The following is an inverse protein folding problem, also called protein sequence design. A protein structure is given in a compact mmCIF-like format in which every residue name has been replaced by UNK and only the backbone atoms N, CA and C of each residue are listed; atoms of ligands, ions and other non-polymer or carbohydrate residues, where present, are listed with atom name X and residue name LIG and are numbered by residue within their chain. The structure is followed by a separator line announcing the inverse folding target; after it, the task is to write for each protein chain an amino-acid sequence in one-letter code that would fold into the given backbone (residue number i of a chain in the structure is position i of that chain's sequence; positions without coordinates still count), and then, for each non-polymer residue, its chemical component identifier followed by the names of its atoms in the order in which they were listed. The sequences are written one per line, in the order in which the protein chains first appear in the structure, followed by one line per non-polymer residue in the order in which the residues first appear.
data_IF_864358461568
#
_entry.id   IF_864358461568
#
_cell.length_a   1.000
_cell.length_b   1.000
_cell.length_c   1.000
_cell.angle_alpha   90.00
_cell.angle_beta   90.00
_cell.angle_gamma   90.00
#
_symmetry.space_group_name_H-M   'P 1'
#
loop_
_entity.id
_entity.type
_entity.pdbx_description
1 polymer ?
#
# COMPACT_ATOMS: atom_id res chain seq x y z
N UNK A 1 -2.34 -25.25 -13.08
CA UNK A 1 -1.97 -23.52 -13.09
C UNK A 1 -2.14 -22.97 -12.04
N UNK A 2 -3.29 -22.77 -11.41
CA UNK A 2 -3.65 -22.04 -10.12
C UNK A 2 -3.35 -22.68 -8.82
N UNK A 3 -2.77 -24.16 -8.55
CA UNK A 3 -2.45 -24.68 -7.63
C UNK A 3 -0.76 -24.45 -7.63
N UNK A 4 -0.25 -24.28 -8.81
CA UNK A 4 1.14 -23.94 -8.90
C UNK A 4 1.74 -22.41 -8.68
N UNK A 5 0.76 -21.50 -8.52
CA UNK A 5 1.23 -20.19 -8.47
C UNK A 5 1.42 -20.06 -6.82
N UNK A 6 0.07 -20.82 -6.32
CA UNK A 6 -0.10 -20.72 -4.89
C UNK A 6 0.94 -21.70 -4.02
N UNK A 7 1.28 -22.85 -4.75
CA UNK A 7 2.68 -23.44 -4.27
C UNK A 7 3.36 -22.31 -4.52
N UNK A 8 3.89 -21.91 -5.81
CA UNK A 8 5.12 -21.15 -5.66
C UNK A 8 5.21 -19.75 -5.01
N UNK A 9 3.98 -19.30 -4.56
CA UNK A 9 4.19 -17.81 -3.52
C UNK A 9 4.28 -18.22 -1.72
N UNK A 10 3.93 -19.21 -1.89
CA UNK A 10 4.42 -20.03 -0.55
C UNK A 10 5.31 -20.67 -0.07
N UNK A 11 6.27 -20.98 -1.32
CA UNK A 11 8.07 -21.40 -1.08
C UNK A 11 8.81 -20.16 -1.10
N UNK A 12 8.08 -19.47 -1.89
CA UNK A 12 9.01 -17.59 -2.20
C UNK A 12 8.86 -17.04 -0.67
N UNK A 13 7.40 -17.34 0.25
CA UNK A 13 7.44 -16.30 0.69
C UNK A 13 8.33 -17.09 2.46
N UNK A 14 8.85 -18.33 1.95
CA UNK A 14 9.58 -18.91 3.08
C UNK A 14 11.10 -19.02 2.81
N UNK A 15 11.12 -18.43 1.57
CA UNK A 15 12.72 -18.63 1.11
C UNK A 15 13.44 -17.10 0.67
N UNK A 16 12.98 -15.99 0.54
CA UNK A 16 12.76 -14.99 0.56
C UNK A 16 13.56 -13.51 1.29
N UNK A 17 14.62 -12.54 1.41
CA UNK A 17 14.24 -11.46 2.02
C UNK A 17 13.51 -10.59 2.32
N UNK A 18 12.93 -10.20 3.25
CA UNK A 18 12.09 -8.95 3.19
C UNK A 18 13.11 -7.69 3.35
N UNK A 19 12.39 -7.07 3.75
CA UNK A 19 12.55 -5.12 3.71
C UNK A 19 12.40 -4.94 4.36
N UNK A 20 12.39 -4.25 6.10
CA UNK A 20 12.01 -3.56 6.77
C UNK A 20 11.68 -2.45 6.19
N UNK A 21 10.96 -1.72 6.26
CA UNK A 21 10.67 0.00 5.71
C UNK A 21 10.17 0.61 6.74
N UNK A 22 10.52 1.89 7.39
CA UNK A 22 10.04 2.63 8.52
C UNK A 22 9.40 4.23 8.08
N UNK A 23 7.90 4.34 7.99
CA UNK A 23 6.97 5.57 7.58
C UNK A 23 6.41 6.59 8.71
N UNK A 24 6.41 7.75 8.87
CA UNK A 24 6.12 8.54 9.73
C UNK A 24 4.96 8.41 9.60
N UNK A 25 4.07 8.71 10.87
CA UNK A 25 2.35 9.05 10.34
C UNK A 25 2.08 9.26 11.40
N UNK A 26 0.87 10.45 11.64
CA UNK A 26 0.45 11.38 12.59
C UNK A 26 -1.27 10.64 12.51
N UNK A 27 -1.58 10.30 13.80
CA UNK A 27 -2.49 9.74 14.45
C UNK A 27 -3.56 10.83 14.96
N UNK A 28 -4.94 10.62 14.52
CA UNK A 28 -5.93 11.94 14.94
C UNK A 28 -5.43 13.06 16.23
N UNK A 29 -4.96 12.42 16.83
CA UNK A 29 -4.78 13.47 17.81
C UNK A 29 -3.49 13.57 18.24
N UNK A 30 -2.76 13.77 16.52
CA UNK A 30 -1.60 14.60 16.80
C UNK A 30 -0.06 13.93 17.09
N UNK A 31 -0.45 12.38 17.31
CA UNK A 31 0.22 11.61 17.95
C UNK A 31 1.23 11.22 16.84
N UNK A 32 2.63 11.57 17.09
CA UNK A 32 3.99 10.55 16.14
C UNK A 32 3.57 9.45 16.20
N UNK A 33 3.69 8.86 15.13
CA UNK A 33 3.76 7.38 15.38
C UNK A 33 4.79 6.80 14.05
N UNK A 34 5.45 6.17 14.70
CA UNK A 34 6.71 5.03 13.80
C UNK A 34 6.24 3.73 13.35
N UNK A 35 5.95 4.19 12.13
CA UNK A 35 5.01 2.46 11.07
C UNK A 35 6.72 1.90 11.17
N UNK A 36 6.43 0.48 10.96
CA UNK A 36 7.50 -0.14 10.07
C UNK A 36 6.26 -1.16 9.83
N UNK A 37 6.87 -1.19 8.59
CA UNK A 37 6.09 -2.10 7.91
C UNK A 37 7.39 -3.19 6.69
N UNK A 38 6.91 -4.47 7.07
CA UNK A 38 7.73 -5.02 6.45
C UNK A 38 7.13 -5.91 4.74
N UNK A 39 8.54 -5.36 4.20
CA UNK A 39 8.10 -5.21 2.37
C UNK A 39 8.72 -6.82 2.02
N UNK A 40 8.08 -7.80 1.30
CA UNK A 40 8.19 -8.58 1.00
C UNK A 40 8.89 -8.19 -0.74
N UNK A 41 10.54 -8.41 -0.73
CA UNK A 41 11.55 -8.26 -1.72
C UNK A 41 11.56 -9.15 -2.94
N UNK A 42 10.18 -9.73 -3.31
CA UNK A 42 9.84 -10.53 -4.41
C UNK A 42 10.02 -9.36 -5.58
N UNK A 43 10.91 -8.94 -6.41
CA UNK A 43 10.98 -8.55 -7.73
C UNK A 43 10.24 -9.15 -7.99
N UNK A 44 10.22 -10.46 -8.21
CA UNK A 44 9.23 -11.26 -9.87
C UNK A 44 8.59 -12.33 -9.26
N UNK A 45 8.23 -12.28 -8.48
CA UNK A 45 7.00 -13.47 -7.47
C UNK A 45 6.19 -14.42 -9.17
N UNK A 46 6.10 -13.81 -9.83
CA UNK A 46 5.84 -14.62 -11.14
C UNK A 46 5.41 -13.50 -12.31
N UNK A 47 6.60 -14.16 -14.13
CA UNK A 47 6.30 -13.04 -15.45
C UNK A 47 4.95 -12.79 -15.55
N UNK A 48 4.34 -13.69 -15.64
CA UNK A 48 2.87 -13.97 -16.12
C UNK A 48 2.08 -13.10 -14.92
N UNK A 49 2.21 -12.86 -13.33
CA UNK A 49 1.40 -12.17 -12.73
C UNK A 49 1.32 -10.86 -13.04
N UNK A 50 3.22 -10.50 -13.63
CA UNK A 50 3.39 -9.16 -13.38
C UNK A 50 3.01 -8.66 -14.80
N UNK A 51 3.11 -9.50 -16.04
CA UNK A 51 2.88 -9.15 -17.17
C UNK A 51 1.13 -8.21 -17.21
N UNK A 52 0.12 -9.32 -16.63
CA UNK A 52 -1.28 -9.12 -16.21
C UNK A 52 -1.58 -7.59 -15.76
N UNK A 53 -0.95 -7.50 -14.27
CA UNK A 53 -0.72 -6.58 -13.76
C UNK A 53 -0.27 -5.12 -13.80
N UNK A 54 0.61 -4.98 -15.44
CA UNK A 54 1.01 -4.08 -16.06
C UNK A 54 -0.33 -3.99 -17.03
N UNK A 55 -0.81 -4.68 -17.43
CA UNK A 55 -1.89 -4.69 -18.42
C UNK A 55 -2.83 -3.96 -17.89
N UNK A 56 -3.64 -4.60 -16.50
CA UNK A 56 -4.71 -3.65 -15.40
C UNK A 56 -4.44 -2.18 -15.72
N UNK A 57 -3.29 -2.13 -14.98
CA UNK A 57 -2.73 -0.91 -14.94
C UNK A 57 -2.64 0.56 -16.03
N UNK A 58 -2.25 -0.80 -17.12
CA UNK A 58 -2.88 0.34 -18.95
C UNK A 58 -3.74 0.74 -18.57
N UNK A 59 -4.57 -0.30 -18.38
CA UNK A 59 -5.91 -0.06 -18.92
C UNK A 59 -6.90 1.14 -17.60
N UNK A 60 -6.92 0.84 -16.33
CA UNK A 60 -7.12 1.91 -15.26
C UNK A 60 -6.36 3.51 -15.86
N UNK A 61 -4.87 3.57 -16.37
CA UNK A 61 -4.34 4.84 -16.70
C UNK A 61 -5.05 5.37 -17.83
N UNK A 62 -5.29 4.72 -18.48
CA UNK A 62 -6.00 4.89 -19.84
C UNK A 62 -7.54 5.60 -19.71
N UNK A 63 -8.22 5.25 -18.60
CA UNK A 63 -9.13 5.65 -17.83
C UNK A 63 -9.16 6.75 -17.57
N UNK A 64 -8.38 7.13 -16.67
CA UNK A 64 -7.40 8.02 -15.69
C UNK A 64 -7.19 8.85 -16.31
N UNK A 65 -6.69 8.77 -17.82
CA UNK A 65 -5.52 9.84 -18.46
C UNK A 65 -6.75 11.05 -18.54
N UNK A 66 -7.46 11.22 -18.72
CA UNK A 66 -8.61 12.73 -18.81
C UNK A 66 -9.67 12.90 -17.97
N UNK A 67 -10.08 14.27 -17.84
CA UNK A 67 -11.19 14.09 -16.93
C UNK A 67 -12.42 13.80 -17.80
N UNK A 68 -12.37 13.85 -19.08
CA UNK A 68 -13.54 13.55 -20.07
C UNK A 68 -13.48 11.94 -20.13
N UNK A 69 -12.45 11.49 -20.22
CA UNK A 69 -12.48 9.92 -20.03
C UNK A 69 -12.91 9.03 -19.02
N UNK A 70 -12.85 9.40 -18.20
CA UNK A 70 -13.26 9.08 -16.87
C UNK A 70 -14.91 9.52 -16.72
N UNK A 71 -14.93 10.51 -17.10
CA UNK A 71 -16.47 11.07 -16.97
C UNK A 71 -17.19 10.28 -17.98
N UNK A 72 -16.33 9.68 -19.33
CA UNK A 72 -17.65 9.10 -20.32
C UNK A 72 -17.49 7.26 -19.97
N UNK A 73 -16.72 7.16 -19.13
CA UNK A 73 -16.43 5.81 -18.72
C UNK A 73 -17.77 5.86 -17.32
N UNK A 74 -17.98 6.85 -17.16
CA UNK A 74 -18.52 6.83 -15.97
C UNK A 74 -20.36 6.95 -15.95
N UNK A 75 -20.61 7.20 -17.28
CA UNK A 75 -21.75 7.27 -17.58
C UNK A 75 -22.47 5.65 -18.04
N UNK A 76 -20.99 5.73 -19.00
CA UNK A 76 -21.28 3.98 -19.35
C UNK A 76 -21.91 3.12 -18.25
N UNK A 77 -20.39 3.51 -17.15
CA UNK A 77 -21.01 2.21 -16.08
C UNK A 77 -22.60 2.21 -15.43
N UNK A 78 -22.90 3.73 -15.68
CA UNK A 78 -24.00 4.33 -14.62
C UNK A 78 -25.23 3.50 -15.75
N UNK A 79 -24.80 3.67 -17.27
CA UNK A 79 -26.22 2.98 -18.03
C UNK A 79 -25.64 1.53 -17.89
N UNK A 80 -24.89 0.64 -17.75
CA UNK A 80 -24.65 -0.64 -17.22
C UNK A 80 -25.21 -1.17 -16.44
N UNK A 81 -25.81 -0.36 -15.72
CA UNK A 81 -26.30 -0.20 -13.89
C UNK A 81 -25.03 -0.93 -13.00
N UNK A 82 -23.91 -0.84 -13.35
CA UNK A 82 -23.20 -1.17 -12.44
C UNK A 82 -23.26 -0.77 -10.96
N UNK A 83 -22.41 -1.49 -10.18
CA UNK A 83 -22.42 -0.85 -8.89
C UNK A 83 -21.27 -0.10 -8.41
N UNK A 84 -19.82 -0.08 -9.27
CA UNK A 84 -19.19 0.48 -9.33
C UNK A 84 -18.93 1.63 -10.84
N UNK A 85 -19.30 2.88 -10.42
CA UNK A 85 -19.09 3.95 -11.66
C UNK A 85 -17.90 4.50 -11.61
N UNK A 86 -16.95 4.41 -11.06
CA UNK A 86 -15.51 4.88 -10.97
C UNK A 86 -14.72 3.98 -10.53
N UNK A 87 -13.40 3.61 -11.54
CA UNK A 87 -12.08 3.00 -11.41
C UNK A 87 -11.46 4.21 -10.02
N UNK A 88 -10.90 3.06 -8.78
CA UNK A 88 -9.78 3.72 -7.84
C UNK A 88 -8.35 4.02 -8.81
N UNK A 89 -8.08 5.27 -8.50
CA UNK A 89 -6.33 5.66 -8.61
C UNK A 89 -5.91 5.00 -7.50
N UNK A 90 -4.54 4.39 -7.91
CA UNK A 90 -3.31 3.54 -7.05
C UNK A 90 -2.51 4.79 -6.92
N UNK A 91 -2.87 5.46 -5.87
CA UNK A 91 -1.43 6.13 -4.97
C UNK A 91 -0.25 4.74 -4.70
N UNK A 92 0.87 5.11 -5.66
CA UNK A 92 2.10 4.20 -5.06
C UNK A 92 2.59 4.03 -3.14
N UNK A 93 1.56 4.50 -2.91
CA UNK A 93 2.02 4.73 -0.99
C UNK A 93 1.46 3.64 -0.26
N UNK A 94 0.22 3.01 -0.91
CA UNK A 94 -0.46 2.04 0.08
C UNK A 94 -0.87 0.65 -0.21
N UNK A 95 -0.58 -0.59 -0.23
CA UNK A 95 -0.70 -1.61 -1.03
C UNK A 95 -2.31 -2.12 -0.35
N UNK A 96 -3.30 -1.83 0.19
CA UNK A 96 -4.40 -1.80 0.42
C UNK A 96 -5.36 -1.01 -0.78
N UNK A 97 -4.69 -0.03 -1.37
CA UNK A 97 -5.06 1.04 -2.26
C UNK A 97 -4.89 0.44 -3.78
N UNK A 98 -3.38 -0.71 -3.63
CA UNK A 98 -4.00 -1.48 -4.90
C UNK A 98 -4.33 -2.49 -4.91
N UNK A 99 -4.95 -3.00 -3.71
CA UNK A 99 -5.62 -4.13 -3.70
C UNK A 99 -7.09 -4.09 -3.83
N UNK A 100 -7.97 -2.59 -3.57
CA UNK A 100 -8.89 -2.27 -3.87
C UNK A 100 -9.05 -1.73 -5.30
N UNK A 101 -8.28 -1.48 -5.85
CA UNK A 101 -8.19 -1.32 -7.12
C UNK A 101 -8.13 -2.10 -7.90
N UNK A 102 -7.47 -2.90 -7.65
CA UNK A 102 -7.43 -4.24 -8.25
C UNK A 102 -9.08 -4.92 -8.55
N UNK A 103 -9.71 -5.29 -7.30
CA UNK A 103 -10.83 -5.90 -6.79
C UNK A 103 -12.21 -4.87 -7.48
N UNK A 104 -11.89 -3.45 -7.59
CA UNK A 104 -13.03 -3.10 -8.26
C UNK A 104 -12.47 -2.69 -9.92
N UNK A 105 -11.66 -3.38 -10.61
CA UNK A 105 -10.80 -3.31 -11.50
C UNK A 105 -11.73 -4.30 -12.18
N UNK A 106 -11.49 -5.45 -11.56
CA UNK A 106 -12.27 -7.01 -11.67
C UNK A 106 -13.29 -6.98 -11.73
N UNK A 107 -14.23 -6.64 -10.29
CA UNK A 107 -15.77 -5.70 -10.52
C UNK A 107 -16.25 -5.21 -11.87
N UNK A 108 -15.35 -4.35 -12.28
CA UNK A 108 -16.27 -3.83 -13.98
C UNK A 108 -15.42 -4.14 -15.03
N UNK A 109 -15.09 -5.62 -14.97
CA UNK A 109 -14.02 -6.17 -16.49
C UNK A 109 -15.07 -5.96 -17.33
N UNK A 110 -16.12 -6.35 -17.13
CA UNK A 110 -17.16 -6.50 -18.58
C UNK A 110 -16.70 -5.12 -19.15
N UNK A 111 -17.84 -4.26 -18.16
CA UNK A 111 -17.89 -3.08 -18.70
C UNK A 111 -16.46 -2.29 -18.84
N UNK A 112 -15.53 -2.62 -18.62
CA UNK A 112 -13.82 -1.79 -18.77
C UNK A 112 -13.43 -2.45 -20.45
N UNK A 113 -13.77 -4.10 -20.26
CA UNK A 113 -13.82 -4.61 -21.93
C UNK A 113 -14.72 -4.27 -22.94
N UNK A 114 -15.76 -4.06 -22.58
CA UNK A 114 -16.21 -2.93 -23.88
C UNK A 114 -15.87 -1.39 -24.07
N UNK A 115 -15.78 -1.18 -23.36
CA UNK A 115 -15.49 0.80 -23.25
C UNK A 115 -14.15 1.12 -24.12
N UNK A 116 -13.64 -0.15 -23.65
CA UNK A 116 -11.85 -0.58 -24.19
C UNK A 116 -11.79 -0.98 -25.10
N UNK A 117 -12.42 -1.56 -26.37
CA UNK A 117 -13.00 -2.72 -26.70
C UNK A 117 -11.82 -2.17 -28.12
N UNK A 118 -11.85 -0.95 -28.46
CA UNK A 118 -10.85 -0.10 -29.67
C UNK A 118 -9.26 0.14 -29.09
N UNK A 119 -8.93 0.07 -27.70
CA UNK A 119 -7.72 0.35 -27.80
C UNK A 119 -7.00 -0.73 -27.07
N UNK A 120 -5.57 -0.79 -27.54
CA UNK A 120 -5.29 -2.25 -27.77
C UNK A 120 -4.30 -2.45 -26.14
N UNK A 121 -4.43 -1.86 -25.26
CA UNK A 121 -4.49 -2.32 -23.39
C UNK A 121 -5.57 -3.22 -23.49
N UNK A 122 -6.52 -3.40 -23.48
CA UNK A 122 -7.04 -4.76 -23.72
C UNK A 122 -7.07 -5.93 -24.50
N UNK A 123 -5.99 -6.06 -25.18
CA UNK A 123 -5.34 -7.50 -26.00
C UNK A 123 -4.83 -8.12 -24.95
N UNK A 124 -4.09 -7.84 -24.02
CA UNK A 124 -3.58 -8.58 -23.21
C UNK A 124 -4.45 -9.46 -22.17
N UNK A 125 -5.59 -8.54 -22.09
CA UNK A 125 -6.49 -9.27 -20.79
C UNK A 125 -7.55 -10.46 -21.38
N UNK A 126 -7.48 -9.69 -22.58
CA UNK A 126 -8.85 -10.96 -23.49
C UNK A 126 -8.08 -12.58 -23.94
N UNK A 127 -6.56 -12.44 -23.87
CA UNK A 127 -5.95 -13.46 -24.19
C UNK A 127 -6.51 -15.12 -23.29
N UNK A 128 -6.11 -16.00 -23.90
CA UNK A 128 -6.51 -17.07 -22.72
C UNK A 128 -6.01 -16.86 -21.31
N UNK A 129 -4.60 -16.68 -21.50
CA UNK A 129 -3.72 -16.46 -19.96
C UNK A 129 -4.40 -14.97 -19.24
N UNK A 130 -5.00 -14.15 -19.74
CA UNK A 130 -5.76 -13.05 -19.14
C UNK A 130 -6.98 -13.59 -18.57
N UNK A 131 -7.36 -14.82 -19.66
CA UNK A 131 -8.73 -14.80 -18.78
C UNK A 131 -8.85 -16.19 -18.07
N UNK A 132 -7.74 -16.53 -17.68
CA UNK A 132 -7.59 -17.84 -16.88
C UNK A 132 -6.81 -17.35 -15.50
N UNK A 133 -6.10 -15.86 -15.78
CA UNK A 133 -6.62 -14.78 -14.44
C UNK A 133 -7.33 -14.48 -14.10
N UNK A 134 -8.00 -14.15 -14.47
CA UNK A 134 -9.19 -13.44 -13.91
C UNK A 134 -10.46 -14.59 -13.39
N UNK A 135 -10.25 -15.46 -14.09
CA UNK A 135 -11.10 -16.14 -13.21
C UNK A 135 -9.97 -17.23 -12.61
N UNK A 136 -8.90 -17.02 -11.82
CA UNK A 136 -8.22 -17.49 -10.85
C UNK A 136 -8.91 -16.80 -9.94
N UNK A 137 -8.36 -15.23 -10.09
CA UNK A 137 -8.80 -14.48 -8.82
C UNK A 137 -9.75 -14.25 -8.16
N UNK A 138 -11.04 -14.22 -8.99
CA UNK A 138 -12.69 -14.48 -8.44
C UNK A 138 -12.54 -15.73 -8.35
N UNK A 139 -11.81 -16.83 -8.27
CA UNK A 139 -12.25 -18.04 -7.43
C UNK A 139 -10.62 -18.14 -6.62
N UNK A 140 -9.82 -17.44 -6.05
CA UNK A 140 -9.03 -17.54 -5.46
C UNK A 140 -9.22 -17.23 -4.21
N UNK A 141 -9.18 -18.64 -3.35
CA UNK A 141 -9.39 -18.85 -2.06
C UNK A 141 -7.60 -18.08 -1.36
N UNK A 142 -7.77 -17.36 -0.33
CA UNK A 142 -6.47 -17.90 0.41
C UNK A 142 -6.94 -18.71 1.42
N UNK A 143 -6.01 -20.11 1.20
CA UNK A 143 -6.49 -21.18 2.01
C UNK A 143 -5.55 -20.55 3.58
N UNK A 144 -6.42 -21.45 4.53
CA UNK A 144 -6.10 -21.14 5.99
C UNK A 144 -4.22 -21.51 6.04
N UNK A 145 -3.77 -22.43 5.68
CA UNK A 145 -2.30 -22.83 5.31
C UNK A 145 -1.49 -21.38 4.75
N UNK A 146 -1.70 -20.97 3.81
CA UNK A 146 -1.14 -19.33 3.28
C UNK A 146 -1.50 -18.35 4.11
N UNK A 147 -2.40 -18.80 4.88
CA UNK A 147 -2.73 -17.46 6.17
C UNK A 147 -2.21 -17.63 7.78
N UNK A 148 -2.11 -19.07 7.59
CA UNK A 148 -1.16 -19.67 8.76
C UNK A 148 0.13 -18.93 8.87
N UNK A 149 0.72 -19.28 7.30
CA UNK A 149 2.30 -18.93 6.88
C UNK A 149 2.10 -17.22 7.06
N UNK A 150 1.89 -16.71 6.34
CA UNK A 150 1.37 -15.20 6.58
C UNK A 150 1.97 -14.85 8.27
N UNK A 151 0.83 -15.26 8.81
CA UNK A 151 0.53 -14.70 10.23
C UNK A 151 1.94 -15.88 11.23
N UNK A 152 2.47 -16.48 11.41
CA UNK A 152 3.39 -17.14 11.84
C UNK A 152 4.37 -16.28 11.56
N UNK A 153 4.87 -15.84 10.38
CA UNK A 153 5.96 -15.20 9.56
C UNK A 153 5.63 -13.63 10.73
N UNK A 154 4.93 -12.76 10.14
CA UNK A 154 4.08 -11.15 10.93
C UNK A 154 4.69 -11.37 12.42
N UNK A 155 4.43 -12.60 13.64
CA UNK A 155 4.15 -12.89 14.26
C UNK A 155 5.88 -13.31 14.35
N UNK A 156 7.35 -13.94 13.75
CA UNK A 156 8.46 -13.89 14.18
C UNK A 156 9.02 -12.51 14.23
N UNK A 157 8.44 -11.48 12.84
CA UNK A 157 9.01 -10.52 13.19
C UNK A 157 8.95 -9.51 14.10
N UNK A 158 7.63 -9.49 14.57
CA UNK A 158 6.95 -8.62 15.43
C UNK A 158 7.82 -9.11 16.82
N UNK A 159 8.12 -10.12 17.28
CA UNK A 159 9.39 -10.93 18.04
C UNK A 159 10.32 -9.99 17.46
N UNK A 160 10.86 -10.19 16.85
CA UNK A 160 12.80 -10.21 16.59
C UNK A 160 12.66 -7.83 16.51
N UNK A 161 11.75 -7.79 16.09
CA UNK A 161 11.53 -5.92 16.16
C UNK A 161 11.18 -5.62 17.67
N UNK A 162 10.02 -6.10 18.41
CA UNK A 162 10.72 -6.23 19.84
C UNK A 162 11.54 -6.63 20.81
N UNK A 163 12.17 -7.41 20.56
CA UNK A 163 13.91 -7.79 21.29
C UNK A 163 15.04 -7.09 20.42
N UNK A 164 15.21 -6.72 19.84
CA UNK A 164 15.87 -5.79 18.89
C UNK A 164 15.75 -4.51 18.95
N UNK A 165 14.54 -3.82 19.60
CA UNK A 165 14.40 -2.11 19.57
C UNK A 165 13.84 -2.16 21.07
N UNK A 166 14.06 -3.08 22.13
CA UNK A 166 13.75 -3.52 23.83
C UNK A 166 14.00 -2.04 24.41
N UNK A 167 15.23 -1.67 24.12
CA UNK A 167 16.39 -0.40 24.61
C UNK A 167 15.26 0.50 24.37
N UNK A 168 14.39 0.52 22.91
CA UNK A 168 14.01 1.86 22.80
C UNK A 168 12.51 2.34 23.85
N UNK A 169 12.26 0.81 24.24
CA UNK A 169 11.08 0.72 25.04
C UNK A 169 11.53 0.76 26.47
N UNK A 170 12.74 1.15 26.83
CA UNK A 170 13.09 1.57 28.37
C UNK A 170 13.93 2.87 28.50
N UNK A 171 13.81 3.53 26.64
CA UNK A 171 14.44 4.97 26.71
C UNK A 171 13.06 6.12 27.04
N UNK A 172 13.36 6.66 28.40
CA UNK A 172 12.75 7.42 28.81
C UNK A 172 12.66 8.54 28.04
N UNK A 173 11.81 9.56 26.94
CA UNK A 173 12.68 10.63 26.25
C UNK A 173 12.07 11.48 26.61
N UNK A 174 12.73 12.28 26.53
CA UNK A 174 12.08 13.85 27.53
C UNK A 174 11.50 14.48 26.76
N UNK A 175 10.34 15.19 27.45
CA UNK A 175 9.04 16.10 27.18
C UNK A 175 9.71 16.68 25.55
N UNK A 176 10.94 17.41 25.64
CA UNK A 176 11.34 18.16 24.51
C UNK A 176 11.50 17.49 23.02
N UNK A 177 11.41 16.42 23.20
CA UNK A 177 11.95 15.50 22.19
C UNK A 177 10.55 14.95 21.55
N UNK A 178 9.70 15.02 22.59
CA UNK A 178 8.39 14.26 22.18
C UNK A 178 7.29 15.41 22.00
N UNK A 179 7.26 16.57 22.22
CA UNK A 179 6.60 17.96 22.21
C UNK A 179 7.64 18.92 22.01
N UNK A 180 8.51 18.84 20.92
CA UNK A 180 9.38 20.60 20.87
C UNK A 180 9.12 21.58 20.66
N UNK A 181 7.75 21.82 20.50
CA UNK A 181 6.91 23.04 20.02
C UNK A 181 6.26 23.69 21.47
N UNK A 182 5.50 22.54 22.49
CA UNK A 182 4.70 22.71 23.52
C UNK A 182 5.48 23.13 24.73
N UNK A 183 7.30 22.74 25.05
CA UNK A 183 7.41 22.91 26.28
C UNK A 183 8.61 23.95 26.12
N UNK A 184 8.56 24.44 27.46
CA UNK A 184 9.11 25.70 28.03
C UNK A 184 10.43 25.66 28.15
N UNK A 185 11.27 26.29 27.84
CA UNK A 185 12.47 26.27 28.34
C UNK A 185 13.45 26.20 29.27
N UNK A 186 12.46 26.43 30.57
CA UNK A 186 12.58 26.45 31.82
C UNK A 186 12.65 25.01 32.65
N UNK A 187 12.41 24.13 31.95
CA UNK A 187 12.06 23.02 32.07
C UNK A 187 13.58 21.74 31.55
N UNK A 188 14.26 22.50 30.83
CA UNK A 188 15.44 21.64 30.10
C UNK A 188 16.60 22.55 31.00
N UNK A 189 17.15 21.26 31.96
CA UNK A 189 18.41 21.46 32.54
C UNK A 189 19.78 21.49 31.54
N UNK A 190 19.96 21.40 30.71
CA UNK A 190 20.68 20.96 29.77
C UNK A 190 20.97 22.62 28.79
N UNK A 191 21.85 23.62 28.73
CA UNK A 191 22.12 25.16 28.35
C UNK A 191 21.78 24.24 26.65
N UNK A 192 22.69 22.95 25.93
CA UNK A 192 22.77 23.30 24.77
C UNK A 192 21.43 22.75 23.86
N UNK A 193 20.62 22.27 24.94
CA UNK A 193 19.53 21.65 24.08
C UNK A 193 18.01 22.78 24.17
N UNK A 194 18.50 23.71 25.37
CA UNK A 194 17.48 25.07 25.10
C UNK A 194 17.82 25.92 23.56
N UNK A 195 19.15 25.48 23.30
CA UNK A 195 19.29 26.09 22.12
C UNK A 195 18.75 25.88 20.95
N UNK A 196 18.91 24.41 20.95
CA UNK A 196 18.61 23.99 19.71
C UNK A 196 17.43 23.81 19.33
N UNK A 197 16.69 23.45 20.93
CA UNK A 197 14.89 23.68 20.50
C UNK A 197 14.56 25.13 20.67
N UNK A 198 15.26 26.20 21.10
CA UNK A 198 15.00 27.69 20.54
C UNK A 198 14.72 27.81 19.09
N UNK A 199 15.63 27.51 18.31
CA UNK A 199 15.93 27.53 16.94
C UNK A 199 14.77 26.40 16.05
N UNK A 200 14.13 25.30 16.60
CA UNK A 200 13.49 24.67 16.55
C UNK A 200 12.20 25.60 16.44
N UNK A 201 12.03 25.58 17.47
CA UNK A 201 10.56 26.44 18.04
C UNK A 201 10.65 28.41 17.04
N UNK A 202 11.73 28.70 16.54
CA UNK A 202 11.38 29.62 16.11
C UNK A 202 11.47 29.37 14.16
N UNK A 203 11.77 28.38 14.14
CA UNK A 203 11.45 28.04 12.65
C UNK A 203 9.89 27.60 12.53
N UNK A 204 9.40 29.24 11.33
CA UNK A 204 8.26 29.25 11.14
C UNK A 204 7.82 27.85 9.99
N UNK A 205 8.72 27.50 9.43
CA UNK A 205 8.60 26.35 8.38
C UNK A 205 7.89 25.20 8.90
N UNK A 206 8.69 24.60 9.85
CA UNK A 206 7.89 23.45 11.09
C UNK A 206 6.39 23.64 11.63
N UNK A 207 5.94 25.08 11.65
CA UNK A 207 4.75 25.49 12.27
C UNK A 207 3.79 25.20 11.45
N UNK A 208 3.85 25.12 9.53
CA UNK A 208 2.98 24.88 9.05
C UNK A 208 3.15 23.72 8.65
N UNK A 209 2.81 22.39 9.55
CA UNK A 209 2.69 21.14 10.04
C UNK A 209 1.71 20.47 10.59
N UNK A 210 1.36 21.19 11.34
CA UNK A 210 1.03 21.44 12.64
C UNK A 210 -0.77 22.19 12.68
N UNK A 211 -1.36 22.31 11.81
CA UNK A 211 -2.39 23.10 11.76
C UNK A 211 -3.12 22.55 10.40
#
# INVERSE_FOLDING_TARGET
MSEDIEKQLVEKLKTRNFSVQMDESTLRDSEAVLITYEKLVAKNILPVLNEILHAVIRCVNTIKSSAKCERLFKLFCEEQNEDHVRLLLHPEVRWLSKGNCLKRFMQLFEAISVFLSEKCEMKDLLTIDGKAFFHWFQNCEVTDAAVLVIVNHLNTISADIKERFSDLKQIDFPTWMMQPILVEFSDISNMQYQEELAELQNDESVKLYLI
#
